data_IF_492724401546
#
_entry.id   IF_492724401546
#
_cell.length_a   1.000
_cell.length_b   1.000
_cell.length_c   1.000
_cell.angle_alpha   90.00
_cell.angle_beta   90.00
_cell.angle_gamma   90.00
#
_symmetry.space_group_name_H-M   'P 1'
#
loop_
_entity.id
_entity.type
_entity.pdbx_description
1 polymer ?
#
# COMPACT_ATOMS: atom_id res chain seq x y z
N UNK A 1 -7.77 -7.77 0.23
CA UNK A 1 -8.49 -6.81 1.71
C UNK A 1 -9.94 -6.99 2.16
N UNK A 2 -10.85 -7.48 1.47
CA UNK A 2 -12.69 -7.75 1.88
C UNK A 2 -12.50 -8.81 2.46
N UNK A 3 -11.29 -9.73 1.93
CA UNK A 3 -11.72 -11.97 2.54
C UNK A 3 -10.77 -11.45 4.04
N UNK A 4 -10.40 -10.38 4.64
CA UNK A 4 -9.72 -10.43 5.44
C UNK A 4 -10.60 -10.06 6.71
N UNK A 5 -11.36 -8.90 6.05
CA UNK A 5 -12.21 -8.05 7.23
C UNK A 5 -13.35 -9.05 7.10
N UNK A 6 -13.93 -9.73 5.89
CA UNK A 6 -14.50 -10.97 6.26
C UNK A 6 -14.50 -11.77 6.83
N UNK A 7 -13.18 -12.36 6.68
CA UNK A 7 -12.54 -13.61 7.99
C UNK A 7 -12.97 -12.86 9.76
N UNK A 8 -12.06 -11.66 9.64
CA UNK A 8 -12.03 -11.27 11.12
C UNK A 8 -14.05 -11.29 11.99
N UNK A 9 -14.69 -10.26 10.67
CA UNK A 9 -16.42 -10.91 10.93
C UNK A 9 -16.81 -11.91 11.49
N UNK A 10 -16.21 -13.14 10.56
CA UNK A 10 -16.72 -14.30 11.47
C UNK A 10 -16.29 -14.76 12.17
N UNK A 11 -14.73 -14.57 12.73
CA UNK A 11 -14.54 -14.92 13.67
C UNK A 11 -14.89 -14.27 14.59
N UNK A 12 -15.64 -13.16 14.61
CA UNK A 12 -16.05 -12.41 15.51
C UNK A 12 -17.80 -12.66 15.80
N UNK A 13 -18.39 -13.41 15.12
CA UNK A 13 -19.52 -13.90 14.93
C UNK A 13 -19.83 -15.07 15.55
N UNK A 14 -18.93 -15.81 15.48
CA UNK A 14 -18.61 -17.67 15.84
C UNK A 14 -18.11 -17.25 17.45
N UNK A 15 -17.30 -16.18 17.72
CA UNK A 15 -17.53 -16.35 19.36
C UNK A 15 -18.46 -15.76 19.81
N UNK A 16 -19.09 -14.70 19.44
CA UNK A 16 -20.41 -14.47 20.27
C UNK A 16 -21.63 -15.45 20.20
N UNK A 17 -21.86 -16.39 19.08
CA UNK A 17 -22.41 -17.86 19.12
C UNK A 17 -22.16 -18.73 19.93
N UNK A 18 -20.63 -18.71 20.51
CA UNK A 18 -20.22 -19.36 21.44
C UNK A 18 -20.69 -19.05 22.78
N UNK A 19 -21.09 -18.01 23.01
CA UNK A 19 -21.13 -16.64 24.41
C UNK A 19 -22.56 -17.50 24.80
N UNK A 20 -23.51 -17.32 23.77
CA UNK A 20 -24.69 -17.79 23.59
C UNK A 20 -24.86 -19.64 24.71
N UNK A 21 -23.75 -21.06 23.66
CA UNK A 21 -23.52 -22.03 24.13
C UNK A 21 -23.53 -21.67 25.38
N UNK A 22 -22.39 -21.05 25.95
CA UNK A 22 -22.12 -20.83 27.18
C UNK A 22 -23.11 -20.52 28.55
N UNK A 23 -24.08 -19.60 28.09
CA UNK A 23 -25.58 -19.54 28.66
C UNK A 23 -26.27 -20.08 28.68
N UNK A 24 -26.44 -21.15 27.69
CA UNK A 24 -27.42 -22.25 27.48
C UNK A 24 -26.65 -23.50 29.02
N UNK A 25 -25.17 -23.26 28.59
CA UNK A 25 -24.92 -24.77 29.52
C UNK A 25 -24.49 -23.95 31.09
N UNK A 26 -25.04 -22.68 31.41
CA UNK A 26 -24.63 -22.49 32.68
C UNK A 26 -26.58 -22.46 33.49
N UNK A 27 -27.37 -22.13 32.38
CA UNK A 27 -28.31 -22.34 32.62
C UNK A 27 -28.68 -24.30 32.65
N UNK A 28 -28.93 -24.59 32.08
CA UNK A 28 -28.52 -26.25 32.55
C UNK A 28 -27.79 -26.80 33.77
N UNK A 29 -26.70 -26.51 34.14
CA UNK A 29 -25.83 -26.08 35.18
C UNK A 29 -27.01 -26.18 36.78
N UNK A 30 -27.04 -24.80 36.60
CA UNK A 30 -28.31 -24.38 37.58
C UNK A 30 -29.38 -25.21 37.31
N UNK A 31 -30.47 -25.29 36.68
CA UNK A 31 -31.60 -26.41 36.28
C UNK A 31 -31.03 -27.58 37.30
N UNK A 32 -29.84 -28.33 36.65
CA UNK A 32 -28.94 -29.49 37.79
C UNK A 32 -29.17 -28.98 38.90
N UNK A 33 -28.76 -27.94 39.76
CA UNK A 33 -28.10 -27.56 40.60
C UNK A 33 -29.85 -28.14 41.34
N UNK A 34 -30.87 -27.30 40.94
CA UNK A 34 -32.28 -27.24 42.09
C UNK A 34 -32.96 -28.63 41.66
N UNK A 35 -32.23 -29.13 40.62
CA UNK A 35 -33.17 -30.91 40.66
C UNK A 35 -32.51 -31.61 41.66
N UNK A 36 -31.25 -31.56 41.97
CA UNK A 36 -30.69 -32.12 43.04
C UNK A 36 -30.81 -31.60 44.33
N UNK A 37 -31.13 -30.21 44.73
CA UNK A 37 -31.61 -29.84 46.17
C UNK A 37 -33.27 -30.45 45.98
N UNK A 38 -34.21 -30.79 45.39
CA UNK A 38 -35.49 -31.16 45.46
C UNK A 38 -35.21 -32.42 45.16
N UNK A 39 -34.08 -33.10 44.84
CA UNK A 39 -34.14 -34.64 45.21
C UNK A 39 -33.48 -34.93 46.44
N UNK A 40 -32.57 -33.90 47.14
CA UNK A 40 -31.74 -33.99 48.10
C UNK A 40 -32.75 -34.14 49.69
N UNK A 41 -34.37 -32.97 49.35
CA UNK A 41 -35.06 -32.47 50.12
C UNK A 41 -36.27 -33.73 50.27
N UNK A 42 -36.53 -34.27 48.96
CA UNK A 42 -37.14 -36.01 49.50
C UNK A 42 -36.49 -37.42 49.68
N UNK A 43 -35.34 -37.11 49.49
CA UNK A 43 -34.98 -37.93 50.15
C UNK A 43 -34.28 -38.12 52.05
N UNK A 44 -34.49 -36.36 52.61
CA UNK A 44 -34.58 -36.53 53.53
C UNK A 44 -35.67 -36.81 53.89
N UNK A 45 -37.07 -36.51 53.30
CA UNK A 45 -38.80 -36.78 53.75
C UNK A 45 -38.27 -38.38 53.89
N UNK A 46 -37.95 -38.87 52.80
CA UNK A 46 -38.00 -40.67 52.65
C UNK A 46 -37.63 -41.57 54.61
N UNK A 47 -36.72 -40.64 54.91
CA UNK A 47 -36.16 -40.91 56.53
C UNK A 47 -34.62 -41.99 55.96
N UNK A 48 -34.95 -43.10 56.64
CA UNK A 48 -33.67 -44.26 57.11
C UNK A 48 -33.52 -44.78 54.86
N UNK A 49 -34.76 -44.70 54.63
CA UNK A 49 -34.65 -45.13 52.76
C UNK A 49 -34.11 -44.41 51.69
N UNK A 50 -34.06 -43.14 52.03
CA UNK A 50 -33.82 -42.11 51.35
C UNK A 50 -32.29 -42.04 51.61
N UNK A 51 -31.29 -42.34 52.33
CA UNK A 51 -29.63 -42.36 53.09
C UNK A 51 -29.30 -42.46 51.59
N UNK A 52 -29.10 -43.26 50.66
CA UNK A 52 -28.31 -43.12 50.11
C UNK A 52 -29.14 -42.31 48.52
N UNK A 53 -29.97 -41.98 48.16
CA UNK A 53 -30.39 -41.04 47.55
C UNK A 53 -29.77 -39.82 47.67
N UNK A 54 -29.79 -39.45 49.05
CA UNK A 54 -29.52 -38.34 49.47
C UNK A 54 -28.38 -37.91 48.98
N UNK A 55 -27.41 -39.11 49.42
CA UNK A 55 -25.47 -39.03 48.83
C UNK A 55 -25.90 -38.59 47.79
N UNK A 56 -26.56 -39.37 46.90
CA UNK A 56 -26.30 -39.38 45.08
C UNK A 56 -26.71 -37.84 44.85
N UNK A 57 -27.85 -37.43 45.25
CA UNK A 57 -28.19 -36.12 45.27
C UNK A 57 -27.60 -34.95 45.30
N UNK A 58 -26.60 -34.78 46.86
CA UNK A 58 -25.63 -34.19 47.21
C UNK A 58 -24.55 -33.89 45.85
N UNK A 59 -23.64 -35.32 45.54
CA UNK A 59 -22.89 -35.14 44.92
C UNK A 59 -23.00 -34.51 42.90
N UNK A 60 -24.37 -34.80 42.75
CA UNK A 60 -24.74 -34.39 41.42
C UNK A 60 -24.80 -32.47 41.95
N UNK A 61 -25.77 -32.13 43.11
CA UNK A 61 -25.34 -30.96 42.85
C UNK A 61 -23.66 -30.53 43.40
N UNK A 62 -23.06 -30.82 43.96
CA UNK A 62 -21.58 -30.09 43.66
C UNK A 62 -21.02 -30.67 42.57
N UNK A 63 -21.68 -31.57 41.67
CA UNK A 63 -20.86 -31.52 39.84
C UNK A 63 -21.55 -30.27 39.27
N UNK A 64 -23.03 -29.87 40.26
CA UNK A 64 -23.45 -28.67 39.13
C UNK A 64 -23.19 -27.28 39.43
N UNK A 65 -22.35 -27.14 40.58
CA UNK A 65 -21.70 -25.95 40.99
C UNK A 65 -20.22 -25.94 40.59
N UNK A 66 -19.74 -27.13 40.24
CA UNK A 66 -18.40 -27.39 39.80
C UNK A 66 -18.53 -26.45 38.36
N UNK A 67 -19.16 -27.48 37.29
CA UNK A 67 -19.79 -27.00 36.49
C UNK A 67 -20.06 -25.89 35.75
N UNK A 68 -20.42 -24.80 36.70
CA UNK A 68 -21.46 -23.55 37.15
C UNK A 68 -19.98 -22.81 36.93
N UNK A 69 -19.31 -23.08 37.92
CA UNK A 69 -17.25 -22.40 38.04
C UNK A 69 -16.96 -22.01 36.56
N UNK A 70 -16.73 -23.69 36.30
CA UNK A 70 -16.27 -23.76 34.56
C UNK A 70 -17.02 -22.71 33.86
N UNK A 71 -18.35 -23.21 33.47
CA UNK A 71 -18.84 -21.87 32.86
C UNK A 71 -18.16 -20.69 33.31
N UNK A 72 -18.41 -20.49 34.33
CA UNK A 72 -18.12 -18.59 34.44
C UNK A 72 -16.72 -18.82 33.92
N UNK A 73 -15.46 -19.66 34.03
CA UNK A 73 -14.22 -19.19 33.78
C UNK A 73 -14.06 -19.01 32.16
N UNK A 74 -14.49 -20.30 31.27
CA UNK A 74 -14.62 -20.38 30.11
C UNK A 74 -15.34 -19.14 29.24
N UNK A 75 -16.06 -18.19 29.75
CA UNK A 75 -17.02 -17.10 29.66
C UNK A 75 -16.32 -15.70 29.78
N UNK A 76 -15.38 -16.20 31.09
CA UNK A 76 -14.44 -14.86 31.10
C UNK A 76 -13.29 -15.02 29.88
N UNK A 77 -12.94 -15.96 29.63
CA UNK A 77 -11.67 -16.41 28.82
C UNK A 77 -12.25 -16.20 27.17
N UNK A 78 -13.59 -16.06 26.86
CA UNK A 78 -14.20 -16.06 26.01
C UNK A 78 -14.06 -14.00 25.54
N UNK A 79 -14.79 -14.01 26.42
CA UNK A 79 -14.82 -11.70 27.01
C UNK A 79 -13.66 -11.45 26.52
N UNK A 80 -12.39 -11.96 26.96
CA UNK A 80 -11.07 -11.47 26.50
C UNK A 80 -10.75 -11.66 25.10
N UNK A 81 -11.15 -12.95 24.49
CA UNK A 81 -10.80 -13.14 23.04
C UNK A 81 -11.98 -11.99 22.77
N UNK A 82 -12.93 -11.91 22.54
CA UNK A 82 -14.09 -10.91 21.66
C UNK A 82 -13.36 -9.39 21.76
N UNK A 83 -12.40 -9.00 23.01
CA UNK A 83 -11.96 -7.99 22.85
C UNK A 83 -10.72 -7.60 22.13
N UNK A 84 -9.82 -8.94 22.40
CA UNK A 84 -8.44 -9.16 21.44
C UNK A 84 -9.03 -9.14 19.74
N UNK A 85 -10.25 -9.66 19.51
CA UNK A 85 -10.66 -9.62 18.36
C UNK A 85 -11.01 -8.04 17.60
N UNK A 86 -11.42 -7.68 18.52
CA UNK A 86 -12.06 -6.06 18.04
C UNK A 86 -10.27 -5.16 17.92
N UNK A 87 -9.75 -5.24 19.10
CA UNK A 87 -8.10 -4.51 18.79
C UNK A 87 -7.98 -5.47 17.23
N UNK A 88 -7.37 -6.39 16.87
CA UNK A 88 -7.53 -7.12 15.61
C UNK A 88 -8.13 -6.62 14.61
N UNK A 89 -9.54 -5.78 14.66
CA UNK A 89 -10.50 -5.72 13.63
C UNK A 89 -9.69 -4.25 13.17
N UNK A 90 -9.07 -3.48 14.24
CA UNK A 90 -8.81 -2.45 14.01
C UNK A 90 -7.69 -1.92 13.64
N UNK A 91 -6.63 -2.99 13.96
CA UNK A 91 -5.59 -3.07 13.37
C UNK A 91 -5.94 -3.77 11.66
N UNK A 92 -6.50 -4.51 11.34
CA UNK A 92 -6.86 -4.69 10.30
C UNK A 92 -6.93 -3.68 8.99
N UNK A 93 -8.15 -2.58 10.01
CA UNK A 93 -8.34 -1.60 9.36
C UNK A 93 -7.78 -0.60 9.00
N UNK A 94 -6.38 -0.56 9.77
CA UNK A 94 -5.09 0.20 9.81
C UNK A 94 -4.63 -0.16 8.18
N UNK A 95 -4.39 -1.49 8.33
CA UNK A 95 -3.83 -1.59 7.31
C UNK A 95 -4.14 -1.97 6.31
N UNK A 96 -5.50 -2.10 5.55
CA UNK A 96 -6.19 -1.78 4.88
C UNK A 96 -6.11 0.06 4.61
N UNK A 97 -6.51 0.67 5.30
CA UNK A 97 -6.30 1.99 4.83
C UNK A 97 -4.52 2.58 4.18
N UNK A 98 -3.49 2.05 5.01
CA UNK A 98 -2.10 2.02 4.67
C UNK A 98 -1.81 1.06 3.12
N UNK A 99 -2.40 0.20 2.82
CA UNK A 99 -2.29 -0.40 1.53
C UNK A 99 -2.96 0.32 0.50
N UNK A 100 -4.32 0.76 0.82
CA UNK A 100 -4.85 1.98 0.08
C UNK A 100 -4.07 2.91 -0.33
N UNK A 101 -3.01 3.66 0.82
CA UNK A 101 -2.83 4.79 0.61
C UNK A 101 -1.62 4.24 -0.52
N UNK A 102 -0.92 3.47 -0.21
CA UNK A 102 0.90 2.76 -0.59
C UNK A 102 0.10 2.37 -2.27
N UNK A 103 -0.86 2.16 -2.77
CA UNK A 103 -1.07 1.95 -4.12
C UNK A 103 -1.79 3.10 -4.79
N UNK A 104 -2.16 4.28 -4.14
CA UNK A 104 -2.23 5.72 -4.49
C UNK A 104 -1.31 6.38 -5.09
N UNK A 105 0.08 5.96 -4.31
CA UNK A 105 1.47 6.58 -4.80
C UNK A 105 2.00 6.10 -5.42
N UNK A 106 1.70 4.37 -5.93
CA UNK A 106 2.33 3.45 -7.09
C UNK A 106 1.35 4.21 -8.20
N UNK A 107 0.26 4.52 -8.08
CA UNK A 107 -0.69 5.19 -9.17
C UNK A 107 0.13 6.51 -9.53
N UNK A 108 0.50 7.34 -8.88
CA UNK A 108 0.96 8.69 -8.60
C UNK A 108 2.01 8.82 -9.48
N UNK A 109 3.03 7.66 -9.11
CA UNK A 109 4.85 7.43 -9.58
C UNK A 109 4.53 7.00 -11.34
N UNK A 110 3.27 6.30 -11.47
CA UNK A 110 3.33 5.46 -12.72
C UNK A 110 2.92 6.84 -13.76
N UNK A 111 2.12 7.78 -13.10
CA UNK A 111 1.91 8.70 -13.90
C UNK A 111 2.96 9.45 -13.92
N UNK A 112 3.50 9.78 -13.27
CA UNK A 112 4.80 10.97 -13.49
C UNK A 112 5.80 10.07 -14.34
N UNK A 113 6.11 8.70 -14.54
CA UNK A 113 6.71 8.05 -15.86
C UNK A 113 6.27 8.06 -16.99
N UNK A 114 4.98 8.31 -17.03
CA UNK A 114 4.34 8.65 -18.11
C UNK A 114 4.42 9.83 -18.96
N UNK A 115 4.79 10.91 -18.41
CA UNK A 115 5.02 12.50 -17.84
C UNK A 115 6.09 12.76 -18.40
N UNK A 116 7.25 11.34 -17.61
CA UNK A 116 8.26 11.86 -18.40
C UNK A 116 8.77 11.36 -19.27
N UNK A 117 8.13 10.35 -20.11
CA UNK A 117 8.15 9.67 -21.00
C UNK A 117 7.73 10.21 -22.37
N UNK A 118 6.62 11.19 -22.28
CA UNK A 118 6.09 12.13 -23.15
C UNK A 118 7.44 13.29 -23.33
N UNK A 119 7.74 13.66 -22.23
CA UNK A 119 8.83 14.88 -22.63
C UNK A 119 10.20 14.39 -23.20
N UNK A 120 10.81 13.17 -22.71
CA UNK A 120 11.32 12.64 -23.66
C UNK A 120 11.54 12.35 -25.06
N UNK A 121 10.01 12.30 -25.52
CA UNK A 121 9.89 12.27 -27.13
C UNK A 121 9.48 13.60 -27.32
N UNK A 122 9.07 14.61 -26.71
CA UNK A 122 9.46 15.90 -27.25
C UNK A 122 11.00 16.47 -27.13
N UNK A 123 11.74 16.03 -26.11
CA UNK A 123 12.79 16.02 -26.33
C UNK A 123 13.65 15.70 -27.39
N UNK A 124 13.25 14.37 -27.56
CA UNK A 124 14.20 13.93 -29.27
C UNK A 124 14.05 14.59 -30.14
N UNK A 125 12.70 15.03 -30.46
CA UNK A 125 12.06 15.98 -31.46
C UNK A 125 13.10 17.67 -31.41
N UNK A 126 13.11 17.79 -30.24
CA UNK A 126 14.18 19.52 -30.42
C UNK A 126 15.73 19.23 -30.64
N UNK A 127 16.33 17.94 -30.02
CA UNK A 127 17.62 17.55 -30.22
C UNK A 127 17.94 17.11 -31.76
N UNK A 128 16.27 16.56 -32.89
CA UNK A 128 16.68 16.75 -34.21
C UNK A 128 16.59 18.21 -35.01
N UNK A 129 15.84 19.38 -34.34
CA UNK A 129 15.75 20.58 -34.50
C UNK A 129 17.19 21.13 -34.37
N UNK A 130 17.61 20.55 -33.09
CA UNK A 130 19.22 21.55 -32.83
C UNK A 130 20.40 21.12 -33.73
N UNK A 131 20.08 19.00 -33.83
CA UNK A 131 21.39 18.69 -35.17
C UNK A 131 20.99 19.50 -36.53
N UNK A 132 19.82 19.55 -37.03
CA UNK A 132 19.48 19.97 -38.32
C UNK A 132 19.94 21.71 -38.26
N UNK A 133 20.23 22.69 -37.12
CA UNK A 133 20.20 24.11 -37.31
C UNK A 133 21.97 23.81 -37.33
N UNK A 134 22.96 22.77 -36.70
CA UNK A 134 24.22 22.65 -36.58
C UNK A 134 24.29 22.15 -37.80
N UNK A 135 23.81 21.35 -38.83
CA UNK A 135 24.37 21.49 -40.27
C UNK A 135 24.16 22.42 -40.56
N UNK A 136 23.54 22.93 -40.75
CA UNK A 136 22.58 24.53 -41.68
C UNK A 136 24.30 25.42 -41.10
N UNK A 137 24.79 25.70 -40.19
CA UNK A 137 25.33 26.44 -39.23
C UNK A 137 26.50 25.97 -39.47
N UNK A 138 26.79 24.54 -40.11
CA UNK A 138 28.40 24.04 -40.89
C UNK A 138 28.36 24.59 -42.47
N UNK A 139 27.64 24.11 -42.87
CA UNK A 139 27.56 24.95 -44.18
C UNK A 139 28.09 26.19 -44.74
N UNK A 140 27.18 27.38 -43.45
CA UNK A 140 27.36 28.12 -43.66
C UNK A 140 29.02 28.59 -43.14
N UNK A 141 30.05 27.85 -42.29
CA UNK A 141 30.95 28.51 -41.86
C UNK A 141 31.86 27.64 -43.37
N UNK A 142 31.67 26.62 -44.32
CA UNK A 142 32.05 26.51 -45.01
C UNK A 142 32.18 27.21 -46.56
N UNK A 143 31.19 28.05 -46.80
CA UNK A 143 30.90 28.64 -47.89
C UNK A 143 31.30 30.38 -47.23
N UNK A 144 31.58 30.49 -46.06
CA UNK A 144 32.31 31.83 -45.60
C UNK A 144 33.37 31.61 -45.43
N UNK A 145 34.76 30.29 -45.48
CA UNK A 145 35.61 29.87 -45.61
C UNK A 145 36.09 30.17 -47.42
N UNK A 146 34.93 29.66 -48.05
CA UNK A 146 35.16 29.58 -49.45
C UNK A 146 35.45 31.23 -49.83
N UNK A 147 34.75 31.98 -49.54
CA UNK A 147 34.77 33.09 -50.10
C UNK A 147 35.61 34.03 -49.10
N UNK A 148 36.31 33.52 -48.36
CA UNK A 148 37.25 34.61 -47.53
C UNK A 148 38.63 34.02 -48.64
N UNK A 149 38.77 32.90 -49.04
CA UNK A 149 39.73 32.31 -49.50
C UNK A 149 39.48 33.06 -51.07
N UNK A 150 38.50 33.22 -51.67
CA UNK A 150 38.30 34.02 -52.71
C UNK A 150 38.27 35.56 -53.13
N UNK A 151 37.97 36.11 -51.87
CA UNK A 151 38.28 37.49 -51.38
C UNK A 151 39.74 37.67 -51.38
N UNK A 152 40.99 37.13 -50.74
CA UNK A 152 41.98 36.78 -50.67
C UNK A 152 42.58 36.65 -51.74
N UNK A 153 42.63 35.77 -52.45
CA UNK A 153 43.02 35.92 -54.22
C UNK A 153 42.73 37.37 -54.73
N UNK A 154 41.66 37.61 -54.53
CA UNK A 154 40.61 38.85 -55.84
C UNK A 154 41.58 40.35 -54.81
N UNK A 155 42.10 40.31 -53.89
CA UNK A 155 42.98 41.19 -52.92
C UNK A 155 43.89 40.94 -53.26
N UNK A 156 44.79 39.74 -53.37
CA UNK A 156 46.05 40.10 -54.00
C UNK A 156 46.28 40.02 -55.56
N UNK A 157 45.66 39.96 -56.28
CA UNK A 157 45.44 40.53 -57.79
C UNK A 157 45.08 41.71 -58.25
N UNK A 158 44.24 42.51 -57.30
CA UNK A 158 44.10 43.97 -57.18
C UNK A 158 45.35 45.11 -56.68
N UNK A 159 45.90 44.08 -55.64
CA UNK A 159 47.29 44.36 -54.98
C UNK A 159 48.35 44.29 -55.86
N UNK A 160 48.29 43.35 -56.88
CA UNK A 160 49.57 43.25 -58.28
C UNK A 160 49.08 44.49 -59.34
N UNK A 161 47.48 44.64 -59.57
CA UNK A 161 47.14 45.69 -60.66
C UNK A 161 47.69 46.64 -60.42
N UNK A 162 47.41 46.73 -58.64
CA UNK A 162 48.23 48.59 -58.12
C UNK A 162 49.64 48.73 -58.49
N UNK A 163 50.09 47.88 -58.34
CA UNK A 163 51.71 47.97 -58.57
C UNK A 163 51.69 47.91 -60.38
N UNK A 164 51.29 47.58 -61.22
CA UNK A 164 51.61 47.45 -62.54
C UNK A 164 50.89 48.64 -62.99
N UNK A 165 50.01 49.61 -62.33
CA UNK A 165 49.57 51.08 -62.95
C UNK A 165 50.15 51.96 -62.08
N UNK A 166 50.62 51.79 -61.13
CA UNK A 166 51.98 52.71 -60.82
C UNK A 166 52.82 52.30 -61.68
N UNK A 167 53.92 51.66 -61.89
CA UNK A 167 54.91 51.36 -63.06
C UNK A 167 54.26 52.13 -64.05
N UNK A 168 53.09 51.92 -64.28
CA UNK A 168 52.74 52.99 -65.46
C UNK A 168 52.89 54.09 -65.65
N UNK A 169 52.32 54.70 -64.29
CA UNK A 169 52.08 56.52 -64.47
C UNK A 169 53.89 56.95 -64.09
N UNK A 170 54.92 56.00 -63.18
CA UNK A 170 56.11 56.42 -63.27
C UNK A 170 56.92 56.70 -64.47
N UNK A 171 56.34 55.52 -65.58
CA UNK A 171 56.82 56.16 -67.34
C UNK A 171 56.17 57.64 -67.85
N UNK A 172 55.15 58.16 -67.34
CA UNK A 172 54.83 59.50 -67.45
C UNK A 172 55.78 60.74 -66.89
N UNK A 173 56.78 61.40 -67.85
CA UNK A 173 57.33 61.92 -67.62
C UNK A 173 56.51 63.39 -67.52
N UNK A 174 56.39 64.34 -66.33
CA UNK A 174 55.64 65.28 -66.39
C UNK A 174 56.25 66.87 -66.84
N UNK A 175 56.43 67.28 -68.78
CA UNK A 175 56.70 68.52 -68.76
C UNK A 175 56.11 69.72 -68.01
#
# INVERSE_FOLDING_TARGET
MAQMREAMDKIQESSKQVVGVIKAIKDIASQTNILSLNASIEAARAGEAGKGFAVVAGEIGGLADESADAVNTTRNLINVSLDEIEKGNTIVNDVIASLDNAVERVRIANGMIQETAQVADVQMKSIDQIRDGIRDMSQVVSDNSAMAEETSATSEELAAQSVTLNELVQKFELE
#
